data_IF_555022242494
#
_entry.id   IF_555022242494
#
_cell.length_a   1.000
_cell.length_b   1.000
_cell.length_c   1.000
_cell.angle_alpha   90.00
_cell.angle_beta   90.00
_cell.angle_gamma   90.00
#
_symmetry.space_group_name_H-M   'P 1'
#
loop_
_entity.id
_entity.type
_entity.pdbx_description
1 polymer ?
#
# COMPACT_ATOMS: atom_id res chain seq x y z
N UNK A 1 -13.07 9.76 4.29
CA UNK A 1 -12.12 8.96 4.49
C UNK A 1 -10.70 9.33 4.36
N UNK A 2 -9.85 9.35 4.77
CA UNK A 2 -8.37 9.47 4.27
C UNK A 2 -7.69 7.79 4.24
N UNK A 3 -6.54 8.63 2.97
CA UNK A 3 -6.22 6.89 3.52
C UNK A 3 -4.33 7.05 3.69
N UNK A 4 -3.74 6.17 4.77
CA UNK A 4 -2.39 6.30 4.60
C UNK A 4 -1.32 5.90 3.69
N UNK A 5 -1.03 5.96 2.86
CA UNK A 5 -0.70 5.08 2.10
C UNK A 5 0.77 4.50 2.18
N UNK A 6 1.30 3.52 2.52
CA UNK A 6 2.97 3.28 2.35
C UNK A 6 3.90 3.24 1.24
N UNK A 7 4.91 3.50 1.46
CA UNK A 7 5.86 3.63 0.04
C UNK A 7 5.88 1.90 -0.89
N UNK A 8 5.44 1.02 -0.46
CA UNK A 8 5.43 0.17 -0.89
C UNK A 8 4.19 -0.28 -2.11
N UNK A 9 3.25 0.11 -1.24
CA UNK A 9 1.79 0.95 -2.22
C UNK A 9 1.95 1.43 -3.09
N UNK A 10 2.57 2.72 -3.03
CA UNK A 10 2.48 3.76 -4.16
C UNK A 10 3.51 3.37 -5.12
N UNK A 11 4.74 2.61 -4.90
CA UNK A 11 5.42 2.32 -5.45
C UNK A 11 4.96 0.82 -6.73
N UNK A 12 4.05 0.27 -6.38
CA UNK A 12 3.70 -1.12 -6.71
C UNK A 12 2.30 -0.13 -7.33
N UNK A 13 1.66 0.56 -7.16
CA UNK A 13 0.51 0.91 -8.26
C UNK A 13 0.96 1.90 -9.37
N UNK A 14 2.00 2.77 -8.84
CA UNK A 14 2.61 3.68 -9.74
C UNK A 14 3.40 2.62 -11.05
N UNK A 15 3.87 1.38 -10.84
CA UNK A 15 4.76 0.80 -11.86
C UNK A 15 3.87 0.26 -12.47
N UNK A 16 2.72 -0.57 -12.19
CA UNK A 16 1.09 -0.74 -13.29
C UNK A 16 0.63 0.12 -13.48
N UNK A 17 0.83 1.44 -13.37
CA UNK A 17 -0.15 2.71 -13.80
C UNK A 17 -1.33 2.71 -13.18
N UNK A 18 -1.21 2.40 -12.32
CA UNK A 18 -2.70 2.10 -11.09
C UNK A 18 -3.40 2.98 -10.42
N UNK A 19 -2.43 4.42 -10.07
CA UNK A 19 -2.26 5.21 -8.78
C UNK A 19 -3.80 5.82 -9.10
N UNK A 20 -4.16 6.30 -10.04
CA UNK A 20 -5.39 6.77 -10.37
C UNK A 20 -6.89 5.71 -10.32
N UNK A 21 -6.65 4.72 -10.81
CA UNK A 21 -7.50 3.65 -10.64
C UNK A 21 -7.86 3.35 -9.32
N UNK A 22 -6.92 2.87 -8.47
CA UNK A 22 -6.75 2.41 -7.25
C UNK A 22 -7.47 3.49 -6.63
N UNK A 23 -7.42 4.76 -6.63
CA UNK A 23 -7.98 6.34 -5.62
C UNK A 23 -9.63 6.11 -6.40
N UNK A 24 -9.45 6.42 -7.76
CA UNK A 24 -11.47 6.30 -8.00
C UNK A 24 -11.60 4.64 -7.45
N UNK A 25 -11.41 3.68 -7.64
CA UNK A 25 -11.73 1.84 -6.95
C UNK A 25 -11.87 2.49 -5.49
N UNK A 26 -11.54 2.91 -4.80
CA UNK A 26 -11.84 3.55 -3.17
C UNK A 26 -12.21 4.85 -3.03
N UNK A 27 -12.75 5.42 -4.10
CA UNK A 27 -13.34 6.92 -3.94
C UNK A 27 -13.21 7.64 -3.27
N UNK A 28 -11.46 8.03 -3.41
CA UNK A 28 -10.59 8.88 -3.02
C UNK A 28 -10.15 9.89 -4.04
N UNK A 29 -10.04 11.27 -3.30
CA UNK A 29 -9.30 11.97 -4.09
C UNK A 29 -7.66 11.72 -3.75
N UNK A 30 -6.92 12.69 -4.61
CA UNK A 30 -5.41 12.76 -4.51
C UNK A 30 -5.23 13.38 -3.02
N UNK A 31 -5.85 14.70 -2.80
CA UNK A 31 -6.35 15.01 -1.19
C UNK A 31 -6.26 14.18 -0.40
N UNK A 32 -7.37 13.25 -0.05
CA UNK A 32 -7.62 12.41 0.12
C UNK A 32 -6.21 11.31 1.20
N UNK A 33 -5.06 11.60 0.43
CA UNK A 33 -3.44 10.76 0.72
C UNK A 33 -2.96 11.59 1.22
N UNK A 34 -2.08 10.74 2.46
CA UNK A 34 -1.28 11.20 3.28
C UNK A 34 -0.05 10.03 3.04
N UNK A 35 1.05 10.70 2.71
CA UNK A 35 2.21 9.60 2.18
C UNK A 35 3.37 10.38 3.70
N UNK A 36 4.36 9.45 4.11
CA UNK A 36 5.12 9.73 5.14
C UNK A 36 6.44 10.63 4.65
N UNK A 37 6.97 12.01 5.45
CA UNK A 37 7.52 12.73 5.03
C UNK A 37 8.77 12.19 4.58
N UNK A 38 9.12 11.21 4.44
CA UNK A 38 10.19 10.15 3.99
C UNK A 38 10.33 9.79 2.83
N UNK A 39 8.89 9.78 2.26
CA UNK A 39 8.75 9.05 0.97
C UNK A 39 9.70 9.90 0.06
N UNK A 40 9.85 10.93 -0.25
CA UNK A 40 10.22 11.86 -0.99
C UNK A 40 12.16 11.22 -0.85
N UNK A 41 12.46 10.59 -0.08
CA UNK A 41 13.98 10.11 0.29
C UNK A 41 14.02 8.74 -0.24
N UNK A 42 12.77 8.36 0.37
CA UNK A 42 12.53 6.83 -0.41
C UNK A 42 12.54 6.50 -1.55
N UNK A 43 11.87 7.25 -2.26
CA UNK A 43 11.96 7.19 -3.65
C UNK A 43 13.20 8.19 -4.35
N UNK A 44 13.62 8.93 -3.74
CA UNK A 44 14.75 9.72 -3.97
C UNK A 44 14.32 10.95 -5.24
N UNK A 45 13.52 11.55 -4.70
CA UNK A 45 12.52 12.68 -5.43
C UNK A 45 13.51 13.71 -4.66
N UNK A 46 14.76 14.00 -5.08
CA UNK A 46 14.99 15.37 -4.56
C UNK A 46 16.21 15.82 -5.80
N UNK A 47 16.78 17.34 -5.88
CA UNK A 47 17.02 17.63 -6.56
C UNK A 47 18.72 16.83 -6.84
N UNK A 48 19.27 16.71 -5.84
CA UNK A 48 20.52 15.48 -5.62
C UNK A 48 20.38 14.61 -5.86
N UNK A 49 19.35 13.52 -5.55
CA UNK A 49 19.15 12.26 -5.96
C UNK A 49 18.15 11.79 -7.29
N UNK A 50 17.41 12.34 -7.60
CA UNK A 50 16.78 12.25 -8.93
C UNK A 50 16.90 11.40 -9.87
N UNK A 51 18.28 11.86 -10.67
CA UNK A 51 19.02 10.91 -11.54
C UNK A 51 18.73 9.13 -10.90
N UNK A 52 19.35 9.08 -9.41
CA UNK A 52 19.19 7.75 -8.93
C UNK A 52 18.09 7.02 -9.04
N UNK A 53 16.88 8.15 -8.44
CA UNK A 53 15.91 7.42 -8.77
C UNK A 53 15.14 6.91 -9.97
N UNK A 54 15.56 7.81 -11.07
CA UNK A 54 14.95 7.91 -12.46
C UNK A 54 15.98 6.12 -12.78
N UNK A 55 16.98 6.14 -12.54
CA UNK A 55 18.03 4.70 -12.89
C UNK A 55 17.33 3.38 -12.28
N UNK A 56 16.90 3.68 -10.80
CA UNK A 56 16.41 2.63 -9.97
C UNK A 56 14.81 2.17 -10.66
N UNK A 57 13.93 3.08 -10.74
CA UNK A 57 12.65 2.82 -11.18
C UNK A 57 12.33 3.07 -12.31
N UNK A 58 13.42 3.33 -13.75
CA UNK A 58 13.14 3.83 -14.83
C UNK A 58 12.04 5.09 -14.76
N UNK A 59 12.09 5.99 -15.61
CA UNK A 59 11.73 7.43 -15.83
C UNK A 59 10.36 7.54 -16.28
N UNK A 60 9.41 6.28 -16.78
CA UNK A 60 7.97 6.68 -16.35
C UNK A 60 7.62 6.42 -14.88
N UNK A 61 7.87 5.51 -14.26
CA UNK A 61 7.79 5.03 -12.76
C UNK A 61 7.96 6.00 -12.02
N UNK A 62 9.28 6.56 -12.17
CA UNK A 62 9.60 7.42 -11.45
C UNK A 62 8.50 8.83 -11.55
N UNK A 63 8.34 8.99 -12.49
CA UNK A 63 7.55 10.47 -13.30
C UNK A 63 6.45 9.93 -12.69
N UNK A 64 5.47 9.25 -12.91
CA UNK A 64 4.23 8.77 -11.89
C UNK A 64 4.39 9.19 -10.59
N UNK A 65 5.12 8.35 -9.68
CA UNK A 65 5.81 8.72 -8.23
C UNK A 65 5.63 9.96 -7.62
N UNK A 66 6.51 10.97 -9.04
CA UNK A 66 6.92 12.01 -8.36
C UNK A 66 5.81 12.96 -8.48
N UNK A 67 4.93 12.78 -9.62
CA UNK A 67 3.84 13.60 -9.71
C UNK A 67 2.69 12.80 -9.10
N UNK A 68 2.40 11.71 -8.63
CA UNK A 68 1.61 11.42 -7.27
C UNK A 68 2.11 11.85 -5.81
N UNK A 69 3.28 11.99 -4.96
CA UNK A 69 3.74 12.79 -4.32
C UNK A 69 3.68 14.25 -4.50
N UNK A 70 3.89 14.73 -5.43
CA UNK A 70 3.43 16.61 -6.13
C UNK A 70 2.01 16.57 -5.83
N UNK A 71 1.07 15.95 -5.37
CA UNK A 71 -0.27 15.94 -5.60
C UNK A 71 -1.26 15.72 -4.02
N UNK A 72 -0.68 14.55 -3.32
CA UNK A 72 -1.00 13.94 -2.14
C UNK A 72 -0.45 15.10 -0.63
N UNK A 73 -1.28 14.59 0.05
CA UNK A 73 -0.50 15.23 1.38
C UNK A 73 0.36 14.48 2.04
N UNK A 74 1.36 15.05 2.69
CA UNK A 74 2.47 14.71 3.54
C UNK A 74 1.78 14.92 4.84
N UNK A 75 1.76 13.87 6.09
CA UNK A 75 1.63 13.36 7.42
C UNK A 75 3.25 14.09 8.09
N UNK A 76 2.42 15.22 8.90
CA UNK A 76 2.68 16.61 9.04
C UNK A 76 3.46 16.17 10.96
N UNK A 77 2.43 15.26 11.21
CA UNK A 77 2.23 15.11 12.45
C UNK A 77 2.77 13.25 12.82
N UNK A 78 3.63 12.75 13.41
CA UNK A 78 4.51 11.90 13.50
C UNK A 78 3.20 10.68 14.10
N UNK A 79 2.42 10.80 14.53
CA UNK A 79 1.39 10.49 15.61
C UNK A 79 1.72 10.49 17.03
N UNK A 80 1.30 8.91 17.67
CA UNK A 80 1.67 9.57 19.23
C UNK A 80 3.06 9.04 19.52
N UNK A 81 3.99 9.72 20.43
CA UNK A 81 5.02 9.66 20.74
C UNK A 81 5.63 8.02 21.18
N UNK A 82 4.68 7.85 21.90
CA UNK A 82 3.96 6.95 22.77
C UNK A 82 4.34 5.45 22.20
N UNK A 83 3.16 5.63 21.24
CA UNK A 83 3.08 4.01 20.12
C UNK A 83 4.29 4.49 19.30
N UNK A 84 4.69 5.22 18.71
CA UNK A 84 6.26 5.28 17.90
C UNK A 84 7.22 4.32 18.60
N UNK A 85 7.25 5.09 20.20
CA UNK A 85 8.25 4.25 20.87
C UNK A 85 8.43 2.66 21.14
N UNK A 86 6.92 2.13 21.35
CA UNK A 86 5.98 0.95 21.72
C UNK A 86 6.57 0.01 20.49
N UNK A 87 6.20 0.71 19.44
CA UNK A 87 6.49 -0.06 17.56
C UNK A 87 7.62 0.05 17.10
N UNK A 88 8.63 0.66 17.91
CA UNK A 88 9.89 1.07 17.56
C UNK A 88 10.72 -0.42 18.46
N UNK A 89 10.09 -0.76 19.41
CA UNK A 89 10.66 -2.00 19.72
C UNK A 89 10.30 -3.73 19.82
N UNK A 90 9.50 -3.11 18.69
CA UNK A 90 8.75 -4.67 17.93
C UNK A 90 9.16 -5.72 16.88
N UNK A 91 9.61 -6.51 16.61
CA UNK A 91 9.90 -6.68 16.11
C UNK A 91 9.41 -7.18 14.85
N UNK A 92 9.90 -7.10 13.54
CA UNK A 92 9.01 -7.21 12.39
C UNK A 92 8.59 -5.97 11.71
N UNK A 93 8.29 -5.19 12.85
CA UNK A 93 8.19 -3.28 12.68
C UNK A 93 8.87 -2.19 12.32
N UNK A 94 8.89 -1.93 10.84
CA UNK A 94 9.67 -1.07 10.25
C UNK A 94 9.51 0.30 11.33
N UNK A 95 10.50 1.45 10.92
CA UNK A 95 10.30 2.95 11.36
C UNK A 95 8.75 3.50 10.16
N UNK A 96 8.85 3.21 9.19
CA UNK A 96 8.03 3.90 8.58
C UNK A 96 6.29 3.72 8.78
N UNK A 97 6.72 1.81 8.88
CA UNK A 97 5.35 0.91 9.43
C UNK A 97 5.18 1.73 11.04
N UNK A 98 5.27 1.52 11.79
CA UNK A 98 5.33 2.20 13.02
C UNK A 98 5.08 3.83 12.66
N UNK A 99 5.42 4.39 12.09
CA UNK A 99 4.88 6.12 11.89
C UNK A 99 3.61 6.01 11.11
N UNK A 100 3.73 5.20 10.33
CA UNK A 100 1.74 5.30 9.60
C UNK A 100 1.07 4.52 10.95
N UNK A 101 0.98 3.59 11.03
CA UNK A 101 -0.19 3.08 12.51
C UNK A 101 -0.01 3.76 13.64
N UNK A 102 0.66 4.51 13.76
CA UNK A 102 0.87 5.59 15.29
C UNK A 102 0.28 7.01 14.68
N UNK A 103 -0.11 7.09 13.62
CA UNK A 103 -0.61 8.41 12.98
C UNK A 103 -2.02 8.26 12.72
N UNK A 104 -2.68 6.78 12.45
CA UNK A 104 -4.17 6.96 12.35
C UNK A 104 -4.57 6.50 13.75
N UNK A 105 -4.00 7.45 15.06
CA UNK A 105 -4.30 7.81 16.19
C UNK A 105 -5.22 9.29 15.94
N UNK A 106 -5.37 9.95 14.93
CA UNK A 106 -5.15 11.24 14.85
C UNK A 106 -6.43 11.33 14.08
N UNK A 107 -6.88 10.20 13.30
CA UNK A 107 -7.97 10.03 12.48
C UNK A 107 -9.14 9.58 12.59
N UNK A 108 -10.69 9.93 12.78
CA UNK A 108 -11.70 9.38 13.02
C UNK A 108 -12.36 8.25 12.13
N UNK A 109 -12.04 8.59 10.54
CA UNK A 109 -12.43 7.39 9.31
C UNK A 109 -11.02 7.66 8.14
N UNK A 110 -10.41 6.44 8.40
CA UNK A 110 -9.28 6.12 7.60
C UNK A 110 -9.42 4.70 7.26
N UNK A 111 -8.05 5.29 5.80
CA UNK A 111 -7.20 3.56 5.52
C UNK A 111 -6.04 3.72 5.57
N UNK A 112 -5.93 2.54 6.02
CA UNK A 112 -3.89 1.66 6.45
C UNK A 112 -3.27 1.27 4.99
N UNK A 113 -3.30 1.85 3.84
CA UNK A 113 -2.83 1.02 2.67
C UNK A 113 -1.30 0.20 2.79
N UNK A 114 -1.24 -0.75 3.29
CA UNK A 114 0.31 -1.36 3.25
C UNK A 114 0.30 -2.72 2.43
N UNK A 115 1.79 -3.23 2.59
CA UNK A 115 1.49 -4.39 1.99
C UNK A 115 2.26 -5.12 2.89
N UNK A 116 3.16 -4.78 3.60
CA UNK A 116 3.60 -5.37 5.21
C UNK A 116 3.64 -6.76 6.04
N UNK A 117 3.21 -7.31 5.68
CA UNK A 117 2.54 -8.37 5.73
C UNK A 117 3.53 -9.12 7.32
N UNK A 118 4.96 -8.81 7.35
CA UNK A 118 5.30 -8.94 8.89
C UNK A 118 4.78 -8.31 9.59
N UNK A 119 4.83 -6.60 10.18
CA UNK A 119 4.41 -5.62 10.46
C UNK A 119 2.94 -6.01 10.72
N UNK A 120 1.99 -6.14 10.06
CA UNK A 120 0.65 -7.00 10.44
C UNK A 120 0.38 -7.94 11.75
N UNK A 121 1.56 -8.97 11.09
CA UNK A 121 1.32 -10.27 11.88
C UNK A 121 1.98 -9.80 13.24
N UNK A 122 2.87 -8.84 13.27
CA UNK A 122 3.40 -8.38 14.33
C UNK A 122 2.67 -7.68 15.44
N UNK A 123 1.98 -6.86 14.73
CA UNK A 123 0.60 -6.20 15.37
C UNK A 123 -0.14 -6.98 16.39
N UNK A 124 -0.41 -8.14 15.14
CA UNK A 124 -1.81 -8.92 15.48
C UNK A 124 -1.27 -10.09 16.65
N UNK A 125 0.03 -10.47 17.11
CA UNK A 125 0.53 -11.33 17.81
C UNK A 125 1.29 -10.86 19.12
N UNK A 126 1.63 -9.71 19.06
CA UNK A 126 1.76 -9.27 20.34
C UNK A 126 1.34 -8.25 21.18
N UNK A 127 1.15 -8.47 22.07
CA UNK A 127 -0.11 -8.76 23.19
C UNK A 127 -0.02 -6.80 23.46
N UNK A 128 1.18 -6.44 23.56
CA UNK A 128 1.78 -4.73 23.36
C UNK A 128 0.81 -4.38 22.54
N UNK A 129 1.25 -4.73 21.46
CA UNK A 129 0.44 -3.81 20.40
C UNK A 129 -1.20 -4.04 20.27
N UNK A 130 -2.00 -4.18 21.33
CA UNK A 130 -3.17 -4.56 21.31
C UNK A 130 -4.17 -3.39 20.89
N UNK A 131 -4.60 -2.29 22.12
CA UNK A 131 -5.01 -1.17 21.51
C UNK A 131 -4.66 -0.60 20.41
N UNK A 132 -3.36 -1.02 19.43
CA UNK A 132 -3.10 -0.64 18.06
C UNK A 132 -4.00 -1.27 17.08
N UNK A 133 -3.95 -2.80 17.37
CA UNK A 133 -4.22 -3.19 16.64
C UNK A 133 -5.62 -3.76 16.22
N UNK A 134 -6.54 -3.32 17.98
CA UNK A 134 -7.63 -2.92 17.96
C UNK A 134 -8.43 -1.63 17.26
N UNK A 135 -7.67 -0.49 17.26
CA UNK A 135 -8.02 0.76 16.68
C UNK A 135 -8.18 0.29 14.78
N UNK A 136 -7.13 -0.80 14.27
CA UNK A 136 -6.26 -0.92 12.96
C UNK A 136 -7.56 -1.92 12.37
N UNK A 137 -8.28 -2.41 13.16
CA UNK A 137 -9.53 -3.47 12.69
C UNK A 137 -10.20 -3.18 12.01
N UNK A 138 -10.38 -3.55 10.50
CA UNK A 138 -11.43 -3.43 9.60
C UNK A 138 -10.84 -2.01 8.86
N UNK A 139 -9.80 -1.28 8.91
CA UNK A 139 -9.14 -0.23 8.42
C UNK A 139 -7.92 -0.23 8.01
N UNK A 140 -7.51 -1.61 7.74
CA UNK A 140 -6.79 -1.56 6.67
C UNK A 140 -6.65 -2.55 5.67
N UNK A 141 -6.06 -2.03 4.93
CA UNK A 141 -6.05 -2.34 2.83
C UNK A 141 -4.86 -2.68 2.51
N UNK A 142 -4.89 -4.38 1.70
CA UNK A 142 -3.62 -4.93 1.14
C UNK A 142 -3.92 -4.67 -0.02
N UNK A 143 -2.32 -4.77 -1.02
CA UNK A 143 -2.13 -4.20 -2.43
C UNK A 143 -2.81 -4.91 -3.06
N UNK A 144 -3.05 -6.59 -2.61
CA UNK A 144 -4.06 -7.44 -3.53
C UNK A 144 -5.67 -7.23 -3.49
N UNK A 145 -6.03 -6.42 -2.25
CA UNK A 145 -7.72 -6.16 -2.24
C UNK A 145 -7.86 -4.67 -2.83
N UNK A 146 -6.78 -3.80 -3.24
CA UNK A 146 -6.75 -2.39 -4.21
C UNK A 146 -6.78 -3.34 -5.70
N UNK A 147 -6.41 -4.27 -5.60
CA UNK A 147 -5.71 -4.47 -7.12
C UNK A 147 -7.62 -5.24 -7.54
N UNK A 148 -7.56 -6.08 -6.63
CA UNK A 148 -8.96 -6.52 -6.83
C UNK A 148 -10.47 -5.52 -6.71
N UNK A 149 -10.30 -4.35 -6.26
CA UNK A 149 -11.32 -3.46 -6.27
C UNK A 149 -10.77 -2.53 -7.54
N UNK A 150 -10.23 -2.37 -8.58
CA UNK A 150 -9.50 -2.01 -9.41
C UNK A 150 -10.20 -3.20 -10.66
N UNK A 151 -10.06 -4.29 -10.53
CA UNK A 151 -10.31 -5.33 -11.51
C UNK A 151 -12.40 -5.27 -11.81
N UNK A 152 -12.46 -4.82 -9.96
CA UNK A 152 -14.23 -5.05 -9.88
C UNK A 152 -14.80 -3.54 -11.03
N UNK A 153 -13.89 -2.48 -10.74
CA UNK A 153 -14.32 -1.09 -11.07
C UNK A 153 -14.39 -0.96 -12.96
N UNK A 154 -12.78 -1.10 -13.01
CA UNK A 154 -12.31 -0.88 -14.33
C UNK A 154 -12.84 -1.93 -15.22
N UNK A 155 -12.58 -3.42 -14.59
CA UNK A 155 -12.95 -4.92 -15.89
C UNK A 155 -11.53 -5.67 -15.81
N UNK A 156 -11.39 -6.45 -15.51
CA UNK A 156 -9.93 -7.22 -16.20
C UNK A 156 -9.15 -7.15 -17.28
N UNK A 157 -9.38 -6.54 -18.56
CA UNK A 157 -8.86 -6.50 -19.98
C UNK A 157 -8.31 -5.41 -19.65
N UNK A 158 -8.77 -3.99 -18.81
CA UNK A 158 -7.99 -2.82 -18.87
C UNK A 158 -6.77 -3.04 -17.80
N UNK A 159 -7.10 -3.85 -16.90
CA UNK A 159 -6.14 -3.97 -16.08
C UNK A 159 -5.25 -5.01 -15.80
N UNK A 160 -5.63 -6.11 -17.18
CA UNK A 160 -4.02 -6.63 -18.01
C UNK A 160 -3.48 -5.88 -18.30
N UNK A 161 -3.42 -5.42 -19.37
CA UNK A 161 -3.16 -4.30 -20.21
C UNK A 161 -1.73 -3.45 -19.24
N UNK A 162 -2.47 -3.03 -18.42
CA UNK A 162 -0.95 -1.99 -17.32
C UNK A 162 -0.17 -2.79 -16.37
N UNK A 163 -0.87 -4.12 -16.16
CA UNK A 163 -0.39 -5.19 -15.42
C UNK A 163 0.50 -6.00 -15.38
N UNK A 164 0.22 -6.54 -16.69
CA UNK A 164 1.09 -7.73 -17.47
C UNK A 164 2.30 -7.25 -17.47
N UNK A 165 2.79 -5.80 -18.44
CA UNK A 165 3.91 -5.40 -18.18
C UNK A 165 5.00 -5.02 -17.47
N UNK A 166 4.40 -4.95 -15.63
CA UNK A 166 4.59 -4.40 -14.76
C UNK A 166 4.63 -5.69 -13.35
N UNK A 167 4.38 -6.87 -13.94
CA UNK A 167 3.68 -7.93 -12.77
C UNK A 167 5.23 -8.24 -12.26
N UNK A 168 5.99 -8.09 -12.56
CA UNK A 168 7.54 -7.92 -11.80
C UNK A 168 7.52 -7.75 -10.46
N UNK A 169 6.93 -6.36 -10.37
CA UNK A 169 7.31 -5.58 -9.44
C UNK A 169 6.52 -6.11 -8.09
N UNK A 170 5.49 -7.30 -8.20
CA UNK A 170 4.91 -8.03 -6.99
C UNK A 170 4.63 -9.05 -7.27
N UNK A 171 4.84 -10.71 -6.13
CA UNK A 171 4.83 -11.81 -6.57
C UNK A 171 2.84 -12.00 -6.44
N UNK A 172 1.92 -11.47 -6.23
CA UNK A 172 0.71 -11.87 -6.19
C UNK A 172 0.44 -12.10 -7.43
N UNK A 173 0.72 -10.33 -7.91
CA UNK A 173 0.80 -10.07 -9.57
C UNK A 173 1.47 -11.09 -10.26
N UNK A 174 2.42 -11.28 -10.11
CA UNK A 174 3.19 -12.24 -11.23
C UNK A 174 2.66 -13.77 -11.09
N UNK A 175 2.00 -14.09 -9.81
CA UNK A 175 1.20 -15.38 -9.83
C UNK A 175 -0.54 -15.30 -10.67
N UNK A 176 -0.76 -14.32 -10.20
CA UNK A 176 -2.05 -13.74 -11.11
C UNK A 176 -2.04 -13.92 -12.26
N UNK A 177 -1.44 -13.06 -12.64
CA UNK A 177 -1.53 -12.71 -14.06
C UNK A 177 -0.13 -13.96 -14.71
N UNK A 178 -0.36 -15.23 -14.36
CA UNK A 178 0.67 -15.73 -14.95
C UNK A 178 0.78 -15.81 -16.36
N UNK A 179 -0.82 -16.77 -17.02
CA UNK A 179 -0.63 -17.11 -17.96
C UNK A 179 -0.79 -15.40 -18.90
N UNK A 180 -0.47 -14.28 -18.29
CA UNK A 180 -0.72 -13.22 -19.33
C UNK A 180 -2.24 -12.80 -19.52
N UNK A 181 -2.50 -12.44 -20.97
CA UNK A 181 -3.89 -12.23 -21.25
C UNK A 181 -5.07 -13.09 -21.57
N UNK A 182 -4.24 -14.70 -21.39
CA UNK A 182 -5.12 -15.59 -21.28
C UNK A 182 -5.76 -15.94 -19.26
N UNK A 183 -5.21 -15.10 -19.27
CA UNK A 183 -5.59 -15.03 -17.79
C UNK A 183 -7.04 -14.91 -17.69
N UNK A 184 -8.25 -15.94 -16.97
CA UNK A 184 -9.13 -15.58 -16.40
C UNK A 184 -9.96 -14.75 -15.29
N UNK A 185 -10.92 -13.93 -15.64
CA UNK A 185 -11.26 -13.38 -14.36
C UNK A 185 -11.38 -14.08 -13.11
N UNK A 186 -12.21 -15.16 -12.85
CA UNK A 186 -11.51 -16.00 -11.73
C UNK A 186 -10.77 -16.62 -11.83
N UNK A 187 -9.80 -16.96 -12.29
CA UNK A 187 -8.52 -17.20 -12.06
C UNK A 187 -7.70 -15.87 -11.37
N UNK A 188 -7.81 -14.78 -11.67
CA UNK A 188 -7.33 -14.06 -11.21
C UNK A 188 -7.41 -13.74 -9.81
N UNK A 189 -8.85 -13.67 -9.52
CA UNK A 189 -9.78 -13.17 -7.89
C UNK A 189 -9.28 -14.22 -7.33
N UNK A 190 -9.25 -15.27 -7.79
CA UNK A 190 -9.07 -16.79 -7.15
C UNK A 190 -6.95 -16.97 -6.28
N UNK A 191 -6.35 -16.37 -7.34
CA UNK A 191 -4.95 -15.98 -6.43
C UNK A 191 -5.25 -14.56 -5.93
N UNK A 192 -5.63 -13.51 -6.15
CA UNK A 192 -5.79 -12.67 -4.98
C UNK A 192 -6.42 -12.60 -3.96
N UNK A 193 -7.26 -13.24 -3.95
CA UNK A 193 -8.07 -13.79 -2.85
C UNK A 193 -7.22 -14.90 -2.18
N UNK A 194 -6.40 -15.76 -2.91
CA UNK A 194 -5.17 -16.77 -1.60
C UNK A 194 -4.67 -15.60 -0.85
N UNK A 195 -3.67 -14.98 -1.61
CA UNK A 195 -3.01 -14.10 -0.63
C UNK A 195 -3.64 -13.35 0.19
N UNK A 196 -5.01 -12.66 0.09
CA UNK A 196 -5.86 -12.32 0.86
C UNK A 196 -6.36 -12.71 2.21
N UNK A 197 -6.33 -13.79 2.27
CA UNK A 197 -7.06 -14.84 3.08
C UNK A 197 -5.86 -15.17 3.87
N UNK A 198 -4.64 -15.44 2.86
CA UNK A 198 -3.36 -15.52 3.61
C UNK A 198 -3.04 -14.63 5.20
N UNK A 199 -3.48 -13.65 4.56
CA UNK A 199 -2.87 -12.35 5.37
C UNK A 199 -4.04 -12.05 6.32
N UNK A 200 -5.09 -12.69 6.34
CA UNK A 200 -6.35 -12.01 7.52
C UNK A 200 -5.96 -13.45 8.07
N UNK A 201 -5.62 -14.71 7.64
CA UNK A 201 -4.88 -15.73 8.50
C UNK A 201 -3.87 -15.05 9.72
N UNK A 202 -3.29 -14.16 9.21
CA UNK A 202 -2.17 -14.11 9.88
C UNK A 202 -2.09 -12.61 11.11
N UNK A 203 -3.11 -12.10 10.60
CA UNK A 203 -3.70 -10.36 10.70
C UNK A 203 -4.86 -10.29 11.57
N UNK A 204 -5.45 -11.11 11.64
CA UNK A 204 -6.69 -11.48 13.05
C UNK A 204 -7.50 -10.06 12.71
N UNK A 205 -8.72 -9.79 12.00
CA UNK A 205 -9.75 -9.08 11.18
C UNK A 205 -8.64 -7.45 10.78
N UNK A 206 -7.69 -7.14 11.28
CA UNK A 206 -7.23 -5.55 10.72
C UNK A 206 -7.63 -4.97 9.11
N UNK A 207 -7.61 -6.61 8.19
CA UNK A 207 -8.52 -6.07 6.92
C UNK A 207 -9.44 -5.46 6.84
N UNK A 208 -9.65 -4.40 6.20
CA UNK A 208 -11.08 -3.98 5.62
C UNK A 208 -11.89 -5.24 4.41
#
# INVERSE_FOLDING_TARGET
VICLADNDIVHKLAACDLLDDALAALSLARTDVYVLPTAKYKFRITPRSSAQGERRYGAEVFARIRDFLASVRVLNVPGLPEELQLLAGVDGIDPGEAALCAATAQFSQYLLATGAKNSLRALALNSVCRPIAQRLCGHVICFEQIVKRIIQHCGLSYVQDKVIPARACDTALRVAFWSGFDATEASVLAVLDSYINELRSLSIDLLA
#
